data_IF_843178736049
#
_entry.id   IF_843178736049
#
_cell.length_a   1.000
_cell.length_b   1.000
_cell.length_c   1.000
_cell.angle_alpha   90.00
_cell.angle_beta   90.00
_cell.angle_gamma   90.00
#
_symmetry.space_group_name_H-M   'P 1'
#
loop_
_entity.id
_entity.type
_entity.pdbx_description
1 polymer ?
#
# COMPACT_ATOMS: atom_id res chain seq x y z
N UNK A 1 -58.40 -3.68 9.33
CA UNK A 1 -57.30 -3.90 8.70
C UNK A 1 -56.18 -2.97 9.00
N UNK A 2 -55.15 -2.79 10.09
CA UNK A 2 -54.52 -2.01 10.08
C UNK A 2 -52.90 -2.89 9.75
N UNK A 3 -52.47 -1.93 8.52
CA UNK A 3 -50.85 -2.61 8.24
C UNK A 3 -50.01 -1.95 8.93
N UNK A 4 -48.94 -2.97 9.78
CA UNK A 4 -48.03 -2.75 10.58
C UNK A 4 -46.96 -2.42 9.49
N UNK A 5 -46.19 -1.28 10.11
CA UNK A 5 -45.04 -0.88 8.66
C UNK A 5 -43.87 -2.08 9.26
N UNK A 6 -43.25 -2.44 7.62
CA UNK A 6 -42.58 -2.78 7.47
C UNK A 6 -41.40 -3.44 8.70
N UNK A 7 -40.70 -4.06 8.76
CA UNK A 7 -39.88 -4.19 9.77
C UNK A 7 -38.67 -4.08 9.35
N UNK A 8 -38.42 -2.84 8.62
CA UNK A 8 -37.04 -2.78 7.95
C UNK A 8 -35.83 -2.34 8.56
N UNK A 9 -36.11 -2.05 9.76
CA UNK A 9 -34.83 -1.43 10.30
C UNK A 9 -33.95 -2.65 10.94
N UNK A 10 -34.97 -4.08 11.35
CA UNK A 10 -34.53 -5.07 11.92
C UNK A 10 -32.66 -6.02 10.42
N UNK A 11 -33.85 -5.76 9.20
CA UNK A 11 -33.03 -6.85 8.13
C UNK A 11 -31.83 -5.83 7.90
N UNK A 12 -32.34 -4.15 8.05
CA UNK A 12 -30.72 -3.46 8.22
C UNK A 12 -29.65 -3.49 9.01
N UNK A 13 -30.09 -3.78 10.09
CA UNK A 13 -28.80 -3.85 11.46
C UNK A 13 -28.26 -5.26 11.01
N UNK A 14 -28.38 -6.13 10.71
CA UNK A 14 -27.46 -7.20 10.30
C UNK A 14 -26.79 -6.88 8.73
N UNK A 15 -27.16 -6.64 7.83
CA UNK A 15 -26.58 -6.64 6.64
C UNK A 15 -25.83 -5.60 6.43
N UNK A 16 -25.56 -4.08 7.19
CA UNK A 16 -24.16 -3.31 7.52
C UNK A 16 -23.02 -4.30 8.25
N UNK A 17 -22.99 -4.78 9.01
CA UNK A 17 -22.22 -5.90 9.40
C UNK A 17 -21.23 -6.56 8.85
N UNK A 18 -22.78 -7.39 8.15
CA UNK A 18 -22.66 -8.59 7.57
C UNK A 18 -21.70 -8.18 6.12
N UNK A 19 -21.83 -6.93 5.36
CA UNK A 19 -21.37 -6.69 4.01
C UNK A 19 -20.22 -6.02 4.21
N UNK A 20 -19.86 -5.27 5.56
CA UNK A 20 -18.47 -4.99 6.39
C UNK A 20 -17.45 -6.18 6.48
N UNK A 21 -17.75 -7.17 7.20
CA UNK A 21 -17.20 -8.72 7.44
C UNK A 21 -17.09 -9.00 5.81
N UNK A 22 -17.69 -9.40 5.00
CA UNK A 22 -17.66 -9.67 4.06
C UNK A 22 -16.73 -9.12 2.86
N UNK A 23 -16.48 -7.40 2.32
CA UNK A 23 -15.78 -6.80 2.53
C UNK A 23 -14.07 -7.27 3.11
N UNK A 24 -14.25 -7.06 4.34
CA UNK A 24 -13.45 -7.38 5.12
C UNK A 24 -12.29 -8.65 4.42
N UNK A 25 -12.93 -9.55 4.82
CA UNK A 25 -12.79 -11.50 4.47
C UNK A 25 -12.35 -11.06 2.74
N UNK A 26 -13.17 -10.19 2.04
CA UNK A 26 -12.81 -10.25 0.52
C UNK A 26 -11.00 -9.59 0.35
N UNK A 27 -10.76 -8.00 1.20
CA UNK A 27 -9.84 -7.96 0.95
C UNK A 27 -8.64 -8.48 2.09
N UNK A 28 -9.05 -9.15 2.88
CA UNK A 28 -7.76 -10.15 3.43
C UNK A 28 -7.25 -11.26 2.35
N UNK A 29 -8.64 -11.73 1.84
CA UNK A 29 -8.25 -12.99 0.91
C UNK A 29 -7.03 -12.43 -0.24
N UNK A 30 -7.72 -11.33 -0.60
CA UNK A 30 -7.19 -10.61 -1.90
C UNK A 30 -5.24 -10.03 -1.13
N UNK A 31 -5.21 -9.82 0.28
CA UNK A 31 -4.04 -9.30 0.63
C UNK A 31 -2.70 -10.58 0.59
N UNK A 32 -3.72 -11.93 0.71
CA UNK A 32 -3.30 -13.33 0.98
C UNK A 32 -2.77 -13.56 -0.71
N UNK A 33 -3.73 -13.85 -1.54
CA UNK A 33 -3.28 -14.21 -3.27
C UNK A 33 -2.92 -13.72 -3.77
N UNK A 34 -3.16 -12.03 -3.88
CA UNK A 34 -2.36 -11.46 -4.94
C UNK A 34 -1.21 -10.97 -4.57
N UNK A 35 0.72 -10.77 -4.96
CA UNK A 35 1.64 -10.72 -4.88
C UNK A 35 1.73 -9.09 -4.35
N UNK A 36 2.05 -8.90 -3.10
CA UNK A 36 2.54 -7.82 -2.83
C UNK A 36 3.86 -7.19 -4.30
N UNK A 37 3.85 -5.73 -3.76
CA UNK A 37 4.90 -5.04 -4.51
C UNK A 37 4.44 -5.28 -6.07
N UNK A 38 3.32 -5.07 -6.75
CA UNK A 38 2.81 -5.37 -8.30
C UNK A 38 2.02 -4.53 -8.61
N UNK A 39 1.06 -4.10 -7.95
CA UNK A 39 0.00 -3.38 -8.61
C UNK A 39 0.66 -1.89 -8.79
N UNK A 40 -0.36 -1.72 -10.11
CA UNK A 40 0.43 -0.17 -10.74
C UNK A 40 0.56 0.80 -9.58
N UNK A 41 -0.46 1.14 -8.72
CA UNK A 41 -0.32 2.19 -7.90
C UNK A 41 0.10 1.98 -6.35
N UNK A 42 0.80 0.57 -5.96
CA UNK A 42 1.09 0.14 -5.14
C UNK A 42 2.70 0.83 -4.35
N UNK A 43 3.54 0.64 -5.43
CA UNK A 43 4.89 1.37 -5.98
C UNK A 43 4.67 3.10 -5.38
N UNK A 44 3.55 3.70 -5.90
CA UNK A 44 3.38 4.94 -5.38
C UNK A 44 3.57 5.05 -4.01
N UNK A 45 2.28 4.32 -3.33
CA UNK A 45 1.97 3.99 -1.97
C UNK A 45 3.31 3.65 -1.05
N UNK A 46 4.09 2.53 -1.38
CA UNK A 46 5.34 2.67 -1.25
C UNK A 46 6.23 3.85 -0.67
N UNK A 47 6.33 4.62 -1.81
CA UNK A 47 7.23 5.48 -2.10
C UNK A 47 6.77 6.57 -0.98
N UNK A 48 5.63 7.05 -1.06
CA UNK A 48 5.65 8.12 -0.28
C UNK A 48 5.23 7.66 1.27
N UNK A 49 5.56 6.77 1.54
CA UNK A 49 5.38 5.92 2.49
C UNK A 49 6.87 6.66 3.49
N UNK A 50 7.80 5.74 2.22
CA UNK A 50 9.17 6.24 2.82
C UNK A 50 9.70 7.88 2.84
N UNK A 51 8.88 8.26 1.81
CA UNK A 51 9.04 10.01 1.75
C UNK A 51 8.26 10.46 3.26
N UNK A 52 7.76 10.39 3.72
CA UNK A 52 6.57 10.58 5.05
C UNK A 52 7.94 10.11 5.72
N UNK A 53 8.54 9.18 5.89
CA UNK A 53 9.48 8.18 7.20
C UNK A 53 10.51 9.39 7.19
N UNK A 54 11.05 9.76 6.20
CA UNK A 54 12.34 10.46 6.18
C UNK A 54 12.39 11.87 6.44
N UNK A 55 11.31 12.78 5.72
CA UNK A 55 11.31 14.25 6.27
C UNK A 55 9.58 14.36 7.20
N UNK A 56 9.30 13.30 7.54
CA UNK A 56 7.57 13.84 8.57
C UNK A 56 6.62 14.79 8.10
N UNK A 57 7.05 15.30 6.77
CA UNK A 57 6.12 16.35 5.68
C UNK A 57 4.98 15.78 4.88
N UNK A 58 4.63 16.06 4.27
CA UNK A 58 3.39 16.10 3.52
C UNK A 58 3.78 17.03 1.81
N UNK A 59 4.24 16.27 0.90
CA UNK A 59 4.43 16.84 -0.52
C UNK A 59 2.76 17.51 -0.82
N UNK A 60 3.36 18.59 -1.64
CA UNK A 60 1.93 19.64 -2.32
C UNK A 60 1.37 18.40 -3.13
N UNK A 61 0.13 19.08 -4.00
CA UNK A 61 -0.41 18.07 -5.14
C UNK A 61 0.64 17.66 -5.98
N UNK A 62 0.59 16.74 -6.43
CA UNK A 62 1.92 16.52 -7.66
C UNK A 62 3.18 16.90 -7.74
N UNK A 63 3.84 17.60 -6.52
CA UNK A 63 5.37 18.21 -6.48
C UNK A 63 6.10 16.96 -6.33
N UNK A 64 5.90 15.79 -5.97
CA UNK A 64 6.39 15.10 -5.97
C UNK A 64 6.73 13.52 -7.16
N UNK A 65 7.92 13.35 -7.51
CA UNK A 65 8.20 12.01 -8.04
C UNK A 65 8.57 11.16 -7.60
N UNK A 66 8.46 9.51 -7.88
CA UNK A 66 8.72 8.46 -7.08
C UNK A 66 10.16 8.46 -7.21
N UNK A 67 10.75 7.95 -5.92
CA UNK A 67 12.17 7.76 -6.14
C UNK A 67 12.70 7.22 -6.70
N UNK A 68 13.90 7.16 -6.91
CA UNK A 68 15.36 6.29 -7.30
C UNK A 68 15.30 4.78 -6.57
N UNK A 69 15.19 5.49 -5.20
CA UNK A 69 14.63 3.67 -4.61
C UNK A 69 13.70 2.79 -5.05
N UNK A 70 12.72 3.60 -5.40
CA UNK A 70 11.14 2.90 -5.70
C UNK A 70 12.10 2.17 -7.09
N UNK A 71 12.41 3.15 -7.96
CA UNK A 71 12.44 2.85 -9.60
C UNK A 71 13.88 1.53 -9.60
N UNK A 72 14.43 1.96 -8.80
CA UNK A 72 15.24 1.05 -9.10
C UNK A 72 15.68 -0.02 -8.47
N UNK A 73 14.49 -0.46 -7.69
CA UNK A 73 14.08 -1.77 -7.33
C UNK A 73 13.55 -2.42 -8.37
N UNK A 74 13.06 -1.92 -8.90
CA UNK A 74 11.69 -2.50 -10.42
C UNK A 74 12.78 -4.30 -10.70
N UNK A 75 14.22 -4.03 -11.30
CA UNK A 75 14.42 -5.41 -11.22
C UNK A 75 15.23 -6.35 -10.46
N UNK A 76 14.54 -6.30 -9.47
CA UNK A 76 15.06 -7.05 -7.91
C UNK A 76 14.03 -7.97 -8.00
N UNK A 77 12.52 -7.14 -8.37
CA UNK A 77 11.65 -7.79 -8.30
C UNK A 77 10.62 -8.61 -9.07
N UNK A 78 11.74 -7.98 -10.32
CA UNK A 78 11.10 -8.12 -11.90
C UNK A 78 9.56 -7.75 -12.45
N UNK A 79 9.50 -6.19 -11.53
CA UNK A 79 7.90 -5.71 -11.69
C UNK A 79 7.27 -5.57 -12.64
N UNK A 80 8.45 -5.46 -14.07
CA UNK A 80 7.23 -5.23 -15.14
C UNK A 80 7.58 -6.62 -16.14
N UNK A 81 7.68 -8.01 -15.65
CA UNK A 81 8.00 -8.94 -16.25
C UNK A 81 6.21 -9.98 -15.79
N UNK A 82 6.26 -10.06 -16.92
CA UNK A 82 5.24 -11.73 -16.31
C UNK A 82 5.55 -13.11 -17.08
N UNK A 83 5.70 -14.10 -16.26
CA UNK A 83 4.64 -14.16 -14.59
C UNK A 83 5.47 -13.58 -13.82
N UNK A 84 5.16 -13.22 -12.28
CA UNK A 84 5.85 -13.01 -11.20
C UNK A 84 6.79 -14.28 -10.63
N UNK A 85 7.62 -13.13 -10.35
CA UNK A 85 8.44 -14.73 -9.49
C UNK A 85 8.11 -14.76 -8.21
N UNK A 86 8.19 -16.64 -8.59
CA UNK A 86 7.85 -17.48 -7.64
C UNK A 86 8.17 -17.29 -6.45
N UNK A 87 7.48 -18.26 -5.37
CA UNK A 87 8.18 -18.04 -3.96
C UNK A 87 9.35 -18.63 -4.28
N UNK A 88 9.47 -19.67 -4.61
CA UNK A 88 10.82 -20.20 -4.18
C UNK A 88 12.24 -19.52 -5.40
N UNK A 89 11.37 -18.73 -6.11
CA UNK A 89 12.75 -17.82 -6.96
C UNK A 89 12.84 -16.45 -6.34
N UNK A 90 12.13 -16.16 -5.07
CA UNK A 90 12.44 -14.84 -3.70
C UNK A 90 13.53 -14.62 -3.42
N UNK A 91 14.28 -13.61 -3.22
CA UNK A 91 15.70 -13.72 -2.80
C UNK A 91 15.34 -13.80 -1.36
N UNK A 92 16.42 -14.65 -0.33
CA UNK A 92 15.63 -14.53 1.11
C UNK A 92 15.67 -13.38 1.72
N UNK A 93 14.81 -13.32 3.12
CA UNK A 93 14.85 -12.10 3.83
C UNK A 93 16.01 -11.22 4.19
N UNK A 94 16.56 -11.81 4.36
CA UNK A 94 18.15 -11.53 5.08
C UNK A 94 19.31 -10.86 3.89
N UNK A 95 19.20 -11.39 2.74
CA UNK A 95 19.76 -10.98 1.81
C UNK A 95 18.72 -10.08 0.26
N UNK A 96 17.91 -9.51 0.99
CA UNK A 96 17.34 -8.43 0.45
C UNK A 96 17.61 -6.94 0.92
N UNK A 97 18.12 -6.09 -0.53
CA UNK A 97 18.39 -5.30 0.26
C UNK A 97 17.43 -4.14 0.69
N UNK A 98 17.66 -3.03 1.47
CA UNK A 98 16.72 -2.10 1.98
C UNK A 98 16.55 -1.00 1.20
N UNK A 99 15.50 -0.06 0.63
CA UNK A 99 15.40 1.11 0.19
C UNK A 99 16.75 2.01 -0.13
N UNK A 100 17.15 2.35 1.33
CA UNK A 100 18.18 3.28 1.46
C UNK A 100 19.28 2.60 1.16
N UNK A 101 19.80 0.83 0.71
CA UNK A 101 20.57 0.65 0.27
C UNK A 101 20.32 0.59 -1.14
N UNK A 102 19.58 0.26 -1.81
CA UNK A 102 19.23 0.43 -3.60
C UNK A 102 19.41 2.04 -4.08
N UNK A 103 19.07 2.73 -3.48
CA UNK A 103 19.26 3.98 -3.78
C UNK A 103 18.95 5.58 -3.26
N UNK A 104 19.47 6.48 -3.47
CA UNK A 104 18.99 7.97 -2.43
C UNK A 104 17.58 8.11 -2.98
N UNK A 105 16.77 9.14 -1.94
CA UNK A 105 15.43 8.71 -2.34
C UNK A 105 15.68 10.81 -3.06
N UNK A 106 16.16 10.38 -4.21
CA UNK A 106 16.25 11.03 -5.18
C UNK A 106 14.83 11.02 -6.65
N UNK A 107 14.63 12.36 -6.83
CA UNK A 107 13.30 12.06 -7.75
C UNK A 107 13.38 11.71 -9.09
N UNK A 108 13.27 10.44 -9.39
CA UNK A 108 12.87 10.07 -10.96
C UNK A 108 11.98 11.06 -11.85
N UNK A 109 11.64 10.38 -12.73
CA UNK A 109 10.95 11.05 -13.85
C UNK A 109 9.38 10.34 -13.96
N UNK A 110 9.15 9.60 -12.97
CA UNK A 110 7.69 9.17 -12.80
C UNK A 110 7.09 9.96 -12.06
N UNK A 111 5.83 10.74 -12.13
CA UNK A 111 5.26 11.12 -11.37
C UNK A 111 4.59 10.47 -9.47
N UNK A 112 4.44 10.71 -8.73
CA UNK A 112 3.91 10.20 -7.72
C UNK A 112 2.55 10.77 -7.38
N UNK A 113 1.18 10.07 -7.38
CA UNK A 113 0.24 10.70 -7.67
C UNK A 113 -0.46 10.49 -5.99
N UNK A 114 0.07 10.11 -5.28
CA UNK A 114 0.09 9.35 -3.80
C UNK A 114 -0.21 10.77 -3.07
N UNK A 115 0.12 12.07 -3.39
CA UNK A 115 -0.03 13.34 -2.57
C UNK A 115 -1.39 14.05 -3.05
N UNK A 116 -2.12 13.21 -3.50
CA UNK A 116 -3.63 13.60 -3.62
C UNK A 116 -4.42 13.32 -2.56
N UNK A 117 -4.38 12.08 -2.16
CA UNK A 117 -4.72 10.95 -0.69
C UNK A 117 -4.52 12.00 0.34
N UNK A 118 -5.31 11.77 1.44
CA UNK A 118 -5.33 12.18 2.49
C UNK A 118 -4.33 11.94 3.60
N UNK A 119 -3.04 12.30 3.95
CA UNK A 119 -1.86 11.87 4.97
C UNK A 119 -2.10 11.16 5.42
N UNK A 120 -3.02 10.58 6.60
CA UNK A 120 -3.11 9.93 7.42
C UNK A 120 -2.50 8.21 7.75
N UNK A 121 -2.78 8.18 6.43
CA UNK A 121 -3.16 6.87 6.05
C UNK A 121 -1.49 6.75 5.91
N UNK A 122 -0.38 7.46 5.98
CA UNK A 122 0.92 7.79 5.28
C UNK A 122 1.49 7.87 6.30
N UNK A 123 1.43 8.53 7.27
CA UNK A 123 1.85 9.16 8.68
C UNK A 123 1.92 8.21 9.13
N UNK A 124 0.77 7.36 9.78
CA UNK A 124 0.97 6.26 10.67
C UNK A 124 1.61 5.22 9.91
N UNK A 125 1.52 5.16 8.85
CA UNK A 125 2.28 3.52 8.11
C UNK A 125 4.66 4.15 8.27
N UNK A 126 4.31 5.40 7.82
CA UNK A 126 5.32 5.62 8.20
C UNK A 126 5.78 5.46 9.95
N UNK A 127 5.17 5.93 10.82
CA UNK A 127 5.71 5.66 12.15
C UNK A 127 5.66 4.30 12.22
N UNK A 128 4.79 3.56 11.66
CA UNK A 128 5.02 1.65 11.68
C UNK A 128 6.54 1.00 11.21
N UNK A 129 6.63 2.13 10.67
CA UNK A 129 7.90 1.57 9.50
C UNK A 129 9.48 2.13 10.43
N UNK A 130 8.69 3.30 11.01
CA UNK A 130 10.07 3.78 11.60
C UNK A 130 10.25 2.74 13.00
N UNK A 131 9.06 2.27 13.41
CA UNK A 131 9.07 1.08 14.71
C UNK A 131 9.80 0.00 14.40
N UNK A 132 9.74 -0.48 13.46
CA UNK A 132 10.49 -1.87 12.47
C UNK A 132 12.06 -1.62 12.35
N UNK A 133 12.26 -0.31 12.02
CA UNK A 133 13.67 -0.44 11.75
C UNK A 133 14.42 0.03 13.20
N UNK A 134 13.90 -0.10 14.50
CA UNK A 134 14.80 -0.24 15.56
C UNK A 134 14.69 -1.26 15.97
N UNK A 135 14.00 -2.18 15.75
CA UNK A 135 13.24 -3.17 16.20
C UNK A 135 14.26 -4.40 15.73
#
# INVERSE_FOLDING_TARGET
>A
MTLDPPSAAADAAGVVPATVLCFLGALLTAATLYPTYRAPDEIAHVDQVHAVRASWSWPGLGERRLSRQVVDSFPLVRYREDPPLATEAAVERSERPTFDAIASDEPSTLGNQMSQHPPLYYVLAAGWLALLDVA
#
